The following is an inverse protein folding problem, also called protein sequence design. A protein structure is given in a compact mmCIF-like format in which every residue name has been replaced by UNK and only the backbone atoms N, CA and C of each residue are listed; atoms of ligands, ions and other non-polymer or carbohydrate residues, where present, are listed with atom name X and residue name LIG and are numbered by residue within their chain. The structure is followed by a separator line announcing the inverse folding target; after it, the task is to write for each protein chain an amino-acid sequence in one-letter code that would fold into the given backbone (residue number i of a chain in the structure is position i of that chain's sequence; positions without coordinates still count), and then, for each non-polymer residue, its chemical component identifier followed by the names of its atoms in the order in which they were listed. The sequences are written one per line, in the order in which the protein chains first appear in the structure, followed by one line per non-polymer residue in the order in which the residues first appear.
data_IF_682747341582
#
_entry.id   IF_682747341582
#
_cell.length_a   1.000
_cell.length_b   1.000
_cell.length_c   1.000
_cell.angle_alpha   90.00
_cell.angle_beta   90.00
_cell.angle_gamma   90.00
#
_symmetry.space_group_name_H-M   'P 1'
#
loop_
_entity.id
_entity.type
_entity.pdbx_description
1 polymer ?
#
# COMPACT_ATOMS: atom_id res chain seq x y z
N UNK A 1 19.92 10.90 30.13
CA UNK A 1 18.60 10.98 30.75
C UNK A 1 18.10 8.93 30.90
N UNK A 2 17.96 8.73 32.08
CA UNK A 2 17.23 7.38 32.26
C UNK A 2 16.56 7.17 31.15
N UNK A 3 16.48 5.67 30.59
CA UNK A 3 15.24 4.99 29.70
C UNK A 3 14.09 5.14 30.35
N UNK A 4 13.21 5.52 29.79
CA UNK A 4 11.53 5.66 30.30
C UNK A 4 11.39 4.15 30.42
N UNK A 5 10.66 4.01 31.69
CA UNK A 5 10.30 3.05 31.85
C UNK A 5 8.80 2.31 31.13
N UNK A 6 9.19 0.88 31.18
CA UNK A 6 8.26 0.45 29.74
C UNK A 6 6.70 0.25 30.56
N UNK A 7 5.94 0.71 29.27
CA UNK A 7 4.30 0.85 29.37
C UNK A 7 4.47 -0.55 28.79
N UNK A 8 2.60 -0.85 29.59
CA UNK A 8 1.72 -1.83 28.95
C UNK A 8 1.75 -2.24 27.45
N UNK A 9 1.60 -0.62 26.79
CA UNK A 9 1.97 -0.98 25.13
C UNK A 9 2.77 -1.17 24.57
N UNK A 10 4.39 -0.72 24.81
CA UNK A 10 5.28 -0.85 25.02
C UNK A 10 6.23 -2.52 25.27
N UNK A 11 5.20 -2.66 26.00
CA UNK A 11 5.98 -4.35 26.50
C UNK A 11 4.91 -5.47 25.54
N UNK A 12 3.76 -5.03 25.00
CA UNK A 12 2.97 -6.03 24.22
C UNK A 12 3.58 -5.63 22.49
N UNK A 13 4.23 -4.51 22.12
CA UNK A 13 4.34 -4.68 21.06
C UNK A 13 5.95 -5.23 20.90
N UNK A 14 6.63 -5.12 22.06
CA UNK A 14 7.73 -6.09 22.48
C UNK A 14 8.01 -7.20 21.92
N UNK A 15 6.83 -7.61 22.84
CA UNK A 15 6.63 -8.98 22.67
C UNK A 15 5.89 -9.80 21.22
N UNK A 16 4.80 -8.48 20.23
CA UNK A 16 4.64 -8.98 19.26
C UNK A 16 5.76 -8.83 18.37
N UNK A 17 7.03 -7.67 18.32
CA UNK A 17 8.17 -7.94 17.23
C UNK A 17 9.13 -9.08 17.57
N UNK A 18 8.90 -9.99 18.81
CA UNK A 18 9.60 -11.31 18.89
C UNK A 18 9.04 -12.10 18.16
N UNK A 19 7.52 -11.87 18.35
CA UNK A 19 6.72 -12.96 17.97
C UNK A 19 7.00 -13.46 16.05
N UNK A 20 7.41 -12.23 15.80
CA UNK A 20 7.36 -11.73 14.64
C UNK A 20 8.83 -12.45 14.18
N UNK A 21 9.90 -11.88 14.79
CA UNK A 21 11.16 -12.61 14.74
C UNK A 21 11.28 -13.47 14.72
N UNK A 22 10.77 -14.52 15.44
CA UNK A 22 10.48 -15.85 15.53
C UNK A 22 9.94 -16.71 14.45
N UNK A 23 9.47 -16.27 13.39
CA UNK A 23 9.07 -16.77 12.38
C UNK A 23 9.42 -15.86 10.85
N UNK A 24 9.92 -14.84 11.07
CA UNK A 24 10.19 -14.01 9.70
C UNK A 24 11.55 -13.24 9.83
N UNK A 25 12.72 -13.90 9.02
CA UNK A 25 13.61 -12.65 9.03
C UNK A 25 13.60 -11.55 8.14
N UNK A 26 13.38 -10.59 8.38
CA UNK A 26 13.22 -9.04 8.08
C UNK A 26 14.23 -8.79 7.45
N UNK A 27 14.28 -7.52 6.66
CA UNK A 27 15.89 -6.78 6.16
C UNK A 27 16.60 -6.14 7.03
N UNK A 28 16.30 -5.68 7.96
CA UNK A 28 16.39 -4.81 9.34
C UNK A 28 15.68 -5.12 10.22
N UNK A 29 16.23 -4.55 11.59
CA UNK A 29 15.54 -4.06 12.76
C UNK A 29 14.33 -3.23 12.68
N UNK A 30 15.00 -2.16 12.12
CA UNK A 30 13.89 -1.01 11.40
C UNK A 30 12.92 -1.52 10.46
N UNK A 31 13.14 -2.72 9.39
CA UNK A 31 11.72 -3.10 8.54
C UNK A 31 10.69 -3.79 9.95
N UNK A 32 11.56 -4.86 10.86
CA UNK A 32 10.79 -5.80 11.66
C UNK A 32 9.58 -4.73 12.68
N UNK A 33 10.47 -3.18 13.25
CA UNK A 33 9.88 -2.31 13.98
C UNK A 33 8.80 -1.58 13.25
N UNK A 34 8.92 -1.41 11.78
CA UNK A 34 7.43 -0.86 11.20
C UNK A 34 6.80 -1.97 10.94
N UNK A 35 7.12 -3.37 10.56
CA UNK A 35 5.59 -4.48 10.45
C UNK A 35 5.09 -4.01 12.17
N UNK A 36 5.92 -4.08 13.39
CA UNK A 36 5.16 -4.41 14.48
C UNK A 36 4.32 -3.36 14.80
N UNK A 37 4.73 -1.56 14.13
CA UNK A 37 3.65 -0.71 14.48
C UNK A 37 2.45 -0.63 13.60
N UNK A 38 2.78 -1.46 12.20
CA UNK A 38 1.86 -1.37 10.97
C UNK A 38 0.63 -2.11 11.86
N UNK A 39 1.07 -3.64 12.53
CA UNK A 39 0.25 -4.31 12.83
C UNK A 39 -0.74 -3.59 14.01
N UNK A 40 0.12 -3.03 15.10
CA UNK A 40 -0.79 -2.29 15.94
C UNK A 40 -1.50 -1.44 15.70
N UNK A 41 -1.17 -0.49 14.66
CA UNK A 41 -2.87 0.54 13.67
C UNK A 41 -3.27 -0.26 12.80
N UNK A 42 -3.40 -1.03 12.75
CA UNK A 42 -4.69 -2.63 11.88
C UNK A 42 -5.43 -2.08 12.82
N UNK A 43 -5.39 -1.88 14.45
CA UNK A 43 -6.05 -2.19 15.18
C UNK A 43 -6.52 -0.85 15.92
N UNK A 44 -6.06 0.02 15.49
CA UNK A 44 -6.42 1.60 15.55
C UNK A 44 -6.89 2.05 14.37
N UNK A 45 -7.18 1.07 13.24
CA UNK A 45 -8.12 1.92 11.81
C UNK A 45 -9.15 2.86 11.86
N UNK A 46 -10.37 2.82 12.86
CA UNK A 46 -10.68 3.82 12.78
C UNK A 46 -10.63 5.27 13.02
N UNK A 47 -9.01 5.39 13.95
CA UNK A 47 -8.89 6.84 14.25
C UNK A 47 -8.18 7.43 13.31
N UNK A 48 -7.90 7.02 11.51
CA UNK A 48 -7.00 7.62 10.98
C UNK A 48 -7.80 7.83 9.51
N UNK A 49 -7.11 9.17 9.25
CA UNK A 49 -7.27 9.85 7.85
C UNK A 49 -7.06 8.85 6.90
N UNK A 50 -5.91 8.01 6.69
CA UNK A 50 -5.04 7.44 5.81
C UNK A 50 -4.71 5.72 6.46
N UNK A 51 -5.04 4.82 5.66
CA UNK A 51 -4.78 3.55 5.88
C UNK A 51 -3.76 3.02 5.12
N UNK A 52 -2.37 3.06 5.93
CA UNK A 52 -1.34 2.57 4.78
C UNK A 52 -1.12 1.27 4.40
N UNK A 53 -0.37 1.00 3.40
CA UNK A 53 -0.24 -0.13 2.86
C UNK A 53 0.73 -0.81 3.15
N UNK A 54 0.97 -1.69 3.28
CA UNK A 54 2.25 -2.83 3.49
C UNK A 54 2.48 -3.53 2.03
N UNK A 55 3.52 -3.36 1.65
CA UNK A 55 4.39 -4.01 0.72
C UNK A 55 5.40 -4.78 0.93
N UNK A 56 4.97 -6.14 0.57
CA UNK A 56 5.99 -7.14 1.41
C UNK A 56 6.58 -7.69 -0.02
N UNK A 57 7.58 -7.25 -0.73
CA UNK A 57 8.03 -7.40 -1.86
C UNK A 57 8.95 -7.63 -1.85
N UNK A 58 9.89 -8.86 -2.61
CA UNK A 58 11.30 -9.63 -2.46
C UNK A 58 11.32 -10.58 -3.78
N UNK A 59 12.63 -10.40 -4.78
CA UNK A 59 13.21 -10.56 -5.69
C UNK A 59 13.10 -11.60 -6.22
N UNK A 60 12.10 -12.84 -5.37
CA UNK A 60 12.09 -14.23 -5.53
C UNK A 60 11.26 -15.29 -5.09
N UNK A 61 10.98 -15.96 -5.33
CA UNK A 61 10.64 -17.07 -4.47
C UNK A 61 10.98 -17.62 -3.10
N UNK A 62 10.85 -17.79 -1.62
CA UNK A 62 11.36 -18.54 -1.28
C UNK A 62 11.88 -17.32 -0.14
N UNK A 63 11.45 -15.97 0.19
CA UNK A 63 12.05 -15.13 0.66
C UNK A 63 11.08 -14.53 1.73
N UNK A 64 10.41 -15.33 2.41
CA UNK A 64 9.97 -15.59 3.22
C UNK A 64 8.30 -14.22 3.76
N UNK A 65 8.10 -13.65 1.78
CA UNK A 65 7.14 -13.25 2.09
C UNK A 65 5.47 -13.84 2.63
N UNK A 66 5.58 -14.95 1.89
CA UNK A 66 3.61 -15.67 2.24
C UNK A 66 4.16 -16.08 3.87
N UNK A 67 5.38 -16.37 4.69
CA UNK A 67 5.63 -16.47 5.94
C UNK A 67 5.32 -14.92 6.43
N UNK A 68 5.41 -14.11 6.08
CA UNK A 68 5.10 -12.78 6.67
C UNK A 68 3.77 -12.63 6.79
N UNK A 69 3.14 -12.83 5.70
CA UNK A 69 1.68 -13.21 5.83
C UNK A 69 0.45 -13.75 6.72
N UNK A 70 1.42 -14.51 6.80
CA UNK A 70 0.82 -15.91 7.87
C UNK A 70 0.78 -15.66 8.85
N UNK A 71 2.03 -14.98 9.31
CA UNK A 71 1.87 -13.88 11.01
C UNK A 71 1.05 -12.65 11.03
N UNK A 72 0.54 -12.38 10.41
CA UNK A 72 -0.06 -10.99 9.73
C UNK A 72 -1.27 -11.39 10.19
N UNK A 73 -1.76 -12.57 9.19
CA UNK A 73 -2.95 -13.03 9.39
C UNK A 73 -3.33 -13.68 10.82
N UNK A 74 -2.78 -13.90 11.87
CA UNK A 74 -2.85 -14.02 12.94
C UNK A 74 -3.01 -13.10 13.83
N UNK A 75 -2.16 -11.98 13.84
CA UNK A 75 -1.66 -10.38 14.85
C UNK A 75 -2.74 -9.49 14.03
N UNK A 76 -3.47 -9.51 13.21
CA UNK A 76 -4.06 -7.57 12.68
C UNK A 76 -5.36 -7.98 13.17
N UNK A 77 -5.91 -6.89 13.02
CA UNK A 77 -7.40 -6.53 13.36
C UNK A 77 -8.22 -7.34 12.06
N UNK A 78 -9.31 -8.30 12.46
CA UNK A 78 -10.43 -8.79 11.50
C UNK A 78 -9.45 -8.99 10.17
N UNK A 79 -8.50 -10.20 10.18
CA UNK A 79 -7.75 -10.82 9.08
C UNK A 79 -9.19 -10.79 7.91
N UNK A 80 -8.50 -10.46 6.30
CA UNK A 80 -9.18 -10.92 5.35
C UNK A 80 -8.22 -11.13 4.27
N UNK A 81 -7.72 -12.76 4.57
CA UNK A 81 -6.48 -13.18 3.31
C UNK A 81 -7.20 -13.43 2.29
N UNK A 82 -6.89 -12.87 1.15
CA UNK A 82 -7.19 -12.85 0.01
C UNK A 82 -6.20 -13.53 -1.28
N UNK A 83 -6.33 -14.39 -1.78
CA UNK A 83 -5.36 -14.82 -2.37
C UNK A 83 -5.87 -14.79 -4.70
N UNK A 84 -6.80 -15.02 -4.58
CA UNK A 84 -7.57 -14.21 -6.00
C UNK A 84 -8.76 -13.73 -5.96
N UNK A 85 -9.27 -13.30 -4.97
CA UNK A 85 -10.45 -12.65 -4.97
C UNK A 85 -11.18 -11.45 -5.22
N UNK A 86 -12.03 -11.37 -5.86
CA UNK A 86 -12.93 -10.20 -7.11
C UNK A 86 -12.87 -8.86 -6.40
N UNK A 87 -12.72 -7.92 -7.08
CA UNK A 87 -12.83 -6.60 -6.51
C UNK A 87 -14.65 -6.57 -5.94
N UNK A 88 -14.98 -6.88 -6.23
CA UNK A 88 -16.53 -7.00 -5.93
C UNK A 88 -17.39 -7.46 -4.84
N UNK A 89 -16.16 -8.61 -4.26
CA UNK A 89 -16.41 -9.64 -3.04
C UNK A 89 -15.56 -8.66 -1.86
N UNK A 90 -14.86 -7.96 -2.32
CA UNK A 90 -13.61 -6.79 -1.42
C UNK A 90 -14.32 -5.85 -1.14
N UNK A 91 -15.01 -4.84 -2.27
CA UNK A 91 -16.26 -4.33 -1.94
C UNK A 91 -17.31 -3.94 -1.01
N UNK A 92 -17.80 -5.71 -0.34
CA UNK A 92 -18.95 -6.20 0.28
C UNK A 92 -18.27 -6.33 1.32
N UNK A 93 -17.29 -6.37 1.70
CA UNK A 93 -16.26 -6.74 3.18
C UNK A 93 -16.12 -6.11 4.07
N UNK A 94 -15.96 -4.67 3.38
CA UNK A 94 -15.62 -3.68 3.93
C UNK A 94 -16.88 -2.56 4.65
N UNK A 95 -16.57 -2.52 5.99
CA UNK A 95 -17.67 -2.03 6.21
C UNK A 95 -17.24 -0.39 7.17
N UNK A 96 -18.02 0.14 8.22
CA UNK A 96 -17.50 1.02 8.91
C UNK A 96 -16.49 0.84 9.99
N UNK A 97 -16.06 -0.58 10.37
CA UNK A 97 -15.39 -1.07 10.99
C UNK A 97 -14.27 -2.28 9.78
N UNK A 98 -13.06 -1.57 9.34
CA UNK A 98 -12.84 -2.07 8.03
C UNK A 98 -12.14 -3.38 8.35
N UNK A 99 -11.98 -4.73 7.47
CA UNK A 99 -11.09 -5.69 7.94
C UNK A 99 -9.83 -5.02 7.10
N UNK A 100 -8.94 -5.80 7.65
CA UNK A 100 -7.43 -5.91 7.29
C UNK A 100 -7.24 -6.51 6.22
N UNK A 101 -7.16 -6.13 4.93
CA UNK A 101 -7.39 -7.28 3.76
C UNK A 101 -5.52 -7.41 3.80
N UNK A 102 -5.23 -8.84 3.47
CA UNK A 102 -3.82 -9.58 3.45
C UNK A 102 -4.01 -10.13 2.23
N UNK A 103 -3.38 -9.59 1.04
CA UNK A 103 -3.35 -10.50 -0.19
C UNK A 103 -2.06 -11.23 -0.84
N UNK A 104 -2.27 -12.33 -0.62
CA UNK A 104 -0.74 -12.82 -1.14
C UNK A 104 -0.66 -13.13 -3.00
N UNK A 105 0.49 -13.45 -3.36
CA UNK A 105 0.71 -13.47 -4.98
C UNK A 105 0.25 -12.60 -5.23
N UNK A 106 0.32 -10.92 -5.15
CA UNK A 106 0.04 -9.93 -5.59
C UNK A 106 0.86 -9.81 -7.07
N UNK A 107 2.20 -10.22 -7.38
CA UNK A 107 2.66 -10.62 -8.61
C UNK A 107 1.67 -11.10 -9.87
N UNK A 108 0.75 -12.17 -9.33
CA UNK A 108 -0.49 -12.85 -10.42
C UNK A 108 -1.40 -11.60 -10.77
N UNK A 109 -1.46 -10.91 -9.98
CA UNK A 109 -2.70 -9.52 -10.31
C UNK A 109 -1.94 -8.32 -10.87
N UNK A 110 -0.62 -8.39 -10.80
CA UNK A 110 0.25 -6.81 -11.20
C UNK A 110 1.75 -7.15 -11.54
N UNK A 111 2.23 -8.11 -11.74
CA UNK A 111 3.18 -8.69 -11.95
C UNK A 111 3.88 -8.24 -13.73
N UNK A 112 2.88 -8.09 -13.96
CA UNK A 112 3.33 -7.23 -16.30
C UNK A 112 2.31 -6.56 -16.10
N UNK A 113 2.60 -5.38 -17.10
CA UNK A 113 1.74 -4.58 -17.41
C UNK A 113 0.53 -4.83 -18.03
N UNK A 114 0.56 -5.86 -18.47
CA UNK A 114 -0.79 -7.06 -19.27
C UNK A 114 -1.45 -6.80 -18.03
N UNK A 115 -1.13 -7.76 -16.97
CA UNK A 115 -2.08 -8.27 -15.89
C UNK A 115 -2.86 -7.10 -15.03
N UNK A 116 -1.70 -5.91 -14.65
CA UNK A 116 -1.79 -4.38 -14.36
C UNK A 116 -3.12 -3.79 -14.61
N UNK A 117 -3.21 -3.78 -15.97
CA UNK A 117 -4.05 -3.38 -16.85
C UNK A 117 -5.48 -4.37 -17.17
N UNK A 118 -5.15 -5.40 -16.95
CA UNK A 118 -6.63 -6.43 -16.26
C UNK A 118 -7.13 -5.76 -15.34
N UNK A 119 -6.24 -5.43 -14.01
CA UNK A 119 -6.48 -5.62 -13.07
C UNK A 119 -6.65 -4.09 -12.29
N UNK A 120 -7.27 -2.95 -12.90
CA UNK A 120 -7.02 -1.52 -13.31
C UNK A 120 -8.33 -1.11 -11.66
N UNK A 121 -9.46 -2.46 -11.82
CA UNK A 121 -10.55 -2.19 -10.89
C UNK A 121 -9.70 -2.42 -9.23
N UNK A 122 -9.03 -3.34 -8.99
CA UNK A 122 -7.76 -3.87 -7.95
C UNK A 122 -7.52 -2.87 -7.70
N UNK A 123 -6.63 -2.23 -8.57
CA UNK A 123 -5.91 -1.21 -8.20
C UNK A 123 -6.29 0.16 -7.78
N UNK A 124 -7.22 0.45 -8.44
CA UNK A 124 -8.48 1.63 -7.94
C UNK A 124 -8.93 1.24 -6.83
N UNK A 125 -9.56 0.13 -6.39
CA UNK A 125 -9.55 0.23 -4.64
C UNK A 125 -8.80 0.15 -3.92
N UNK A 126 -7.72 -0.66 -4.12
CA UNK A 126 -6.45 -0.25 -3.28
C UNK A 126 -5.97 1.23 -2.83
N UNK A 127 -6.12 1.87 -3.97
CA UNK A 127 -5.66 2.94 -4.09
C UNK A 127 -6.65 4.35 -3.23
N UNK A 128 -7.96 3.83 -3.64
CA UNK A 128 -8.90 4.49 -3.20
C UNK A 128 -9.07 4.14 -1.52
N UNK A 129 -8.68 3.35 -1.09
CA UNK A 129 -9.19 2.64 0.05
C UNK A 129 -8.21 3.20 0.76
N UNK A 130 -6.72 4.06 0.52
CA UNK A 130 -6.23 4.77 1.32
C UNK A 130 -6.45 6.05 1.90
N UNK A 131 -7.52 6.61 1.41
CA UNK A 131 -8.50 8.06 2.07
C UNK A 131 -9.28 7.55 2.70
N UNK A 132 -9.69 8.07 3.98
CA UNK A 132 -10.86 7.52 4.47
C UNK A 132 -12.25 8.42 3.68
N UNK A 133 -13.35 8.23 4.14
CA UNK A 133 -14.42 8.72 3.26
C UNK A 133 -14.25 9.01 1.61
N UNK A 134 -13.69 8.13 0.89
CA UNK A 134 -13.74 7.69 -0.70
C UNK A 134 -14.62 6.33 -0.67
N UNK A 135 -15.29 6.31 -1.48
CA UNK A 135 -16.37 5.27 -2.16
C UNK A 135 -16.51 5.20 -3.79
N UNK A 136 -16.45 3.76 -3.99
CA UNK A 136 -16.72 3.87 -6.00
C UNK A 136 -18.34 3.94 -5.69
N UNK A 137 -18.83 4.01 -6.93
CA UNK A 137 -19.48 3.42 -7.13
C UNK A 137 -19.74 2.31 -8.12
N UNK A 138 -20.76 1.62 -7.65
CA UNK A 138 -21.01 -0.15 -8.48
C UNK A 138 -22.63 -0.19 -8.68
N UNK A 139 -22.75 -0.30 -10.49
CA UNK A 139 -24.18 -1.11 -10.45
C UNK A 139 -24.35 -2.49 -10.22
N UNK A 140 -25.16 -3.01 -9.50
CA UNK A 140 -25.40 -4.15 -8.84
C UNK A 140 -26.65 -4.84 -8.79
N UNK A 141 -27.06 -5.82 -8.74
CA UNK A 141 -28.58 -6.36 -9.13
C UNK A 141 -29.42 -6.26 -10.69
N UNK A 142 -29.93 -6.83 -11.00
CA UNK A 142 -30.85 -6.62 -12.09
C UNK A 142 -31.33 -5.72 -12.37
N UNK A 143 -31.80 -4.68 -11.06
CA UNK A 143 -32.42 -3.54 -11.60
C UNK A 143 -31.90 -2.37 -11.56
N UNK A 144 -30.33 -2.97 -11.81
CA UNK A 144 -29.12 -1.97 -12.24
C UNK A 144 -28.80 -0.59 -11.30
N UNK A 145 -29.44 -0.37 -9.98
CA UNK A 145 -29.59 0.29 -9.25
C UNK A 145 -27.70 0.74 -8.97
N UNK A 146 -27.20 2.43 -8.91
CA UNK A 146 -26.09 2.50 -8.15
C UNK A 146 -25.83 2.28 -6.85
N UNK A 147 -25.16 1.42 -6.62
CA UNK A 147 -24.71 1.50 -4.65
C UNK A 147 -23.35 1.98 -4.98
N UNK A 148 -23.20 2.79 -3.31
CA UNK A 148 -21.75 3.09 -3.35
C UNK A 148 -21.27 2.28 -2.20
N UNK A 149 -19.82 1.74 -2.49
CA UNK A 149 -19.25 1.02 -1.35
C UNK A 149 -18.24 2.18 -1.14
N UNK A 150 -17.75 1.29 0.38
CA UNK A 150 -16.76 1.94 1.10
C UNK A 150 -15.71 1.05 0.36
N UNK A 151 -14.31 2.17 0.73
CA UNK A 151 -12.91 2.00 -0.01
C UNK A 151 -12.08 1.46 1.41
N UNK A 152 -12.53 1.83 2.19
CA UNK A 152 -11.18 2.78 3.16
C UNK A 152 -11.03 1.54 3.85
N UNK A 153 -9.16 0.57 4.27
CA UNK A 153 -8.94 -0.58 4.87
C UNK A 153 -7.43 -0.47 4.29
N UNK A 154 -6.60 -0.93 5.96
CA UNK A 154 -5.15 -1.38 5.62
C UNK A 154 -5.28 -2.47 4.76
N UNK A 155 -4.08 -2.64 3.89
CA UNK A 155 -3.50 -3.87 3.43
C UNK A 155 -2.40 -3.94 3.25
N UNK A 156 -2.39 -5.49 2.93
CA UNK A 156 -0.66 -5.98 3.08
C UNK A 156 -0.59 -6.62 1.94
N UNK A 157 0.25 -6.49 1.04
CA UNK A 157 0.16 -7.03 -0.46
C UNK A 157 1.82 -7.92 -0.27
N UNK A 158 1.25 -9.31 -0.62
CA UNK A 158 2.97 -9.79 -0.60
C UNK A 158 3.13 -10.16 -2.28
N UNK A 159 4.43 -9.84 -3.14
CA UNK A 159 4.50 -10.45 -4.92
C UNK A 159 6.26 -10.48 -4.80
N UNK A 160 6.40 -10.51 -6.21
CA UNK A 160 7.54 -10.43 -6.70
C UNK A 160 7.65 -9.52 -7.52
N UNK A 161 8.63 -8.75 -7.02
CA UNK A 161 8.82 -7.37 -7.91
C UNK A 161 8.60 -6.49 -7.41
N UNK A 162 8.66 -5.34 -7.83
CA UNK A 162 7.72 -3.88 -7.06
C UNK A 162 6.37 -3.85 -7.71
N UNK A 163 5.13 -3.64 -6.92
CA UNK A 163 3.71 -3.37 -7.39
C UNK A 163 3.81 -2.16 -7.93
N UNK A 164 2.60 -1.74 -8.75
CA UNK A 164 2.36 -0.60 -9.44
C UNK A 164 3.11 0.59 -8.66
N UNK A 165 3.66 1.66 -9.17
CA UNK A 165 4.01 3.12 -8.36
C UNK A 165 2.71 3.49 -7.18
N UNK A 166 1.58 3.38 -8.08
CA UNK A 166 0.66 4.15 -7.08
C UNK A 166 0.08 3.68 -6.00
N UNK A 167 0.36 1.95 -5.70
CA UNK A 167 0.66 1.43 -4.44
C UNK A 167 2.03 1.79 -3.61
N UNK A 168 2.61 1.14 -4.47
CA UNK A 168 4.17 1.28 -3.90
C UNK A 168 3.83 3.21 -3.04
N UNK A 169 3.69 3.69 -3.43
CA UNK A 169 3.68 5.77 -2.99
C UNK A 169 2.93 5.47 -1.68
N UNK A 170 2.05 4.63 -1.76
CA UNK A 170 1.12 4.53 -0.50
C UNK A 170 1.41 3.68 0.29
N UNK A 171 2.84 2.89 0.14
CA UNK A 171 2.88 2.03 1.23
C UNK A 171 4.18 1.60 2.23
N UNK A 172 3.95 1.33 2.87
CA UNK A 172 5.51 1.00 3.66
C UNK A 172 5.84 -0.02 3.11
N UNK A 173 7.41 -0.16 2.67
CA UNK A 173 7.68 -1.01 1.51
C UNK A 173 8.53 -1.90 2.47
N UNK A 174 8.86 -3.23 2.70
CA UNK A 174 9.28 -3.98 2.99
C UNK A 174 9.79 -4.98 1.73
N UNK A 175 11.32 -4.83 1.39
CA UNK A 175 11.71 -5.73 0.56
C UNK A 175 12.82 -6.72 1.12
N UNK A 176 12.27 -7.64 0.93
CA UNK A 176 12.53 -8.99 1.48
C UNK A 176 13.60 -9.38 0.68
N UNK A 177 14.54 -10.32 1.33
CA UNK A 177 15.90 -10.75 0.75
C UNK A 177 15.66 -12.30 1.03
N UNK A 178 16.45 -13.26 0.39
CA UNK A 178 16.64 -14.53 1.23
C UNK A 178 17.52 -14.69 1.92
N UNK A 179 17.24 -15.69 2.81
CA UNK A 179 17.70 -15.90 3.94
C UNK A 179 18.84 -16.18 3.94
N UNK A 180 19.93 -15.64 4.50
CA UNK A 180 21.52 -15.86 4.72
C UNK A 180 21.59 -17.09 4.91
N UNK A 181 23.04 -17.54 4.49
CA UNK A 181 23.60 -19.02 5.48
C UNK A 181 24.04 -19.03 7.18
N UNK A 182 23.40 -19.46 7.22
CA UNK A 182 23.56 -19.45 9.31
C UNK A 182 22.10 -18.96 9.53
N UNK A 183 21.36 -17.59 8.88
CA UNK A 183 20.02 -17.41 9.34
C UNK A 183 19.58 -18.64 9.26
N UNK A 184 18.64 -19.06 10.63
CA UNK A 184 17.09 -19.58 11.25
C UNK A 184 16.37 -19.38 11.28
N UNK A 185 14.77 -19.64 11.59
CA UNK A 185 13.79 -18.90 12.19
C UNK A 185 13.16 -20.30 12.67
N UNK A 186 12.10 -20.35 13.38
CA UNK A 186 11.22 -21.60 14.19
C UNK A 186 10.55 -21.79 13.05
N UNK A 187 10.34 -23.10 12.60
CA UNK A 187 9.23 -23.44 11.73
C UNK A 187 7.74 -23.13 12.75
N UNK A 188 7.07 -22.29 11.53
CA UNK A 188 5.84 -21.95 12.27
C UNK A 188 4.83 -23.22 12.02
N UNK A 189 3.80 -23.46 12.89
CA UNK A 189 2.97 -24.41 13.03
C UNK A 189 1.47 -23.68 13.36
N UNK A 190 0.74 -24.16 12.60
CA UNK A 190 -0.63 -23.55 12.69
C UNK A 190 -1.23 -24.02 14.22
N UNK A 191 -1.56 -25.32 15.03
CA UNK A 191 -1.73 -26.13 16.02
C UNK A 191 -1.29 -25.03 17.20
N UNK A 192 0.33 -24.89 17.33
CA UNK A 192 1.02 -24.57 18.65
C UNK A 192 1.45 -23.72 18.86
N UNK A 193 1.38 -22.38 17.31
CA UNK A 193 1.94 -21.00 17.51
C UNK A 193 0.69 -20.25 16.85
N UNK A 194 -0.38 -20.38 16.45
CA UNK A 194 -1.74 -19.74 16.43
C UNK A 194 -2.28 -19.38 17.82
N UNK A 195 -2.69 -19.76 18.53
CA UNK A 195 -3.08 -19.65 19.73
C UNK A 195 -2.13 -18.54 20.36
N UNK A 196 -0.90 -17.92 20.46
CA UNK A 196 -0.66 -17.53 21.44
C UNK A 196 -0.53 -16.32 20.59
N UNK A 197 -0.51 -16.09 19.27
CA UNK A 197 -0.49 -15.18 18.20
C UNK A 197 -2.05 -14.51 18.68
N UNK A 198 -3.11 -15.18 18.65
CA UNK A 198 -4.40 -14.85 18.07
C UNK A 198 -4.31 -14.14 20.09
N UNK A 199 -3.97 -14.82 21.36
CA UNK A 199 -3.69 -14.13 22.47
C UNK A 199 -3.23 -12.72 22.43
N UNK A 200 -1.87 -12.81 22.07
CA UNK A 200 -1.47 -11.54 21.62
C UNK A 200 -2.85 -10.38 20.51
N UNK A 201 -2.71 -11.08 19.72
CA UNK A 201 -3.81 -9.93 19.00
C UNK A 201 -4.88 -9.45 19.63
N UNK A 202 -5.76 -10.25 20.77
CA UNK A 202 -6.58 -10.05 21.37
C UNK A 202 -6.10 -8.52 22.83
N UNK A 203 -5.11 -8.64 23.12
CA UNK A 203 -4.44 -8.12 24.11
C UNK A 203 -3.87 -6.93 23.62
N UNK A 204 -3.37 -6.85 22.05
CA UNK A 204 -3.09 -5.43 21.35
C UNK A 204 -4.69 -4.33 21.33
N UNK A 205 -5.67 -5.25 20.63
CA UNK A 205 -6.95 -5.12 20.44
C UNK A 205 -7.11 -4.24 21.86
N UNK A 206 -7.31 -4.91 23.12
CA UNK A 206 -8.14 -4.52 24.18
C UNK A 206 -7.15 -2.91 24.86
N UNK A 207 -5.94 -2.94 24.42
CA UNK A 207 -5.00 -2.17 24.78
C UNK A 207 -5.31 -0.80 23.93
N UNK A 208 -5.62 -1.58 22.42
CA UNK A 208 -5.53 -0.12 21.30
C UNK A 208 -7.24 0.60 21.65
N UNK A 209 -8.07 -0.25 21.65
CA UNK A 209 -9.82 0.10 21.82
C UNK A 209 -9.70 1.22 22.60
N UNK A 210 -9.48 1.52 23.58
CA UNK A 210 -9.66 2.56 24.33
C UNK A 210 -8.91 3.94 23.99
N UNK A 211 -7.75 3.84 23.19
CA UNK A 211 -6.71 4.63 23.21
C UNK A 211 -7.21 5.41 21.47
N UNK A 212 -8.55 5.15 20.84
CA UNK A 212 -8.99 5.40 19.23
C UNK A 212 -9.05 6.95 19.61
N UNK A 213 -9.73 7.84 20.56
CA UNK A 213 -9.98 9.13 20.50
C UNK A 213 -8.66 9.86 20.88
N UNK A 214 -7.71 9.21 21.76
CA UNK A 214 -6.39 9.85 21.61
C UNK A 214 -6.00 9.71 20.58
N UNK A 215 -5.78 8.62 19.58
CA UNK A 215 -4.90 8.61 18.14
C UNK A 215 -5.16 9.15 17.27
N UNK A 216 -6.93 9.62 17.38
CA UNK A 216 -7.58 10.05 16.40
C UNK A 216 -7.05 12.14 16.60
N UNK A 217 -6.30 12.43 17.81
CA UNK A 217 -6.13 13.98 17.83
C UNK A 217 -5.14 13.87 17.91
N UNK A 218 -4.00 13.39 17.92
CA UNK A 218 -2.56 13.11 18.00
C UNK A 218 -1.76 13.85 16.55
N UNK A 219 -1.10 15.04 16.72
CA UNK A 219 -0.59 15.42 15.40
C UNK A 219 0.91 14.92 15.22
N UNK A 220 1.66 14.13 15.04
CA UNK A 220 3.50 14.35 15.45
C UNK A 220 3.43 15.18 14.75
N UNK A 221 5.41 15.22 14.96
CA UNK A 221 6.06 15.81 13.98
C UNK A 221 6.71 15.05 12.84
N UNK A 222 6.19 15.44 11.71
CA UNK A 222 6.78 14.39 10.53
C UNK A 222 7.59 14.88 9.72
N UNK A 223 8.67 13.62 9.97
CA UNK A 223 9.94 14.52 8.97
C UNK A 223 9.69 14.03 7.21
N UNK A 224 8.62 14.03 6.81
CA UNK A 224 8.47 14.03 5.55
C UNK A 224 7.56 14.29 5.02
N UNK A 225 7.15 14.86 3.89
CA UNK A 225 5.63 15.24 3.51
C UNK A 225 4.85 14.54 2.68
N UNK A 226 3.96 14.92 2.09
CA UNK A 226 2.99 14.07 1.63
C UNK A 226 2.65 12.92 1.87
N UNK A 227 2.13 12.23 0.38
CA UNK A 227 1.94 10.87 0.60
C UNK A 227 2.48 9.77 1.65
N UNK A 228 3.96 10.27 2.03
CA UNK A 228 4.90 9.60 2.91
C UNK A 228 4.11 9.87 3.90
N UNK A 229 4.22 11.24 4.48
CA UNK A 229 3.46 11.60 5.97
C UNK A 229 2.44 11.21 5.71
N UNK A 230 1.51 10.69 5.20
CA UNK A 230 -0.10 9.84 5.24
C UNK A 230 0.39 8.75 5.64
N UNK A 231 1.20 8.47 4.74
CA UNK A 231 1.48 6.34 4.74
C UNK A 231 2.44 6.08 6.43
N UNK A 232 2.93 6.87 6.70
CA UNK A 232 3.65 7.04 8.53
C UNK A 232 3.29 7.53 9.52
N UNK A 233 2.47 8.50 9.03
CA UNK A 233 2.27 8.84 10.56
C UNK A 233 1.00 7.74 11.70
N UNK A 234 0.33 7.44 10.85
CA UNK A 234 -0.73 6.00 11.79
C UNK A 234 0.89 5.44 12.68
N UNK A 235 2.05 5.11 12.41
CA UNK A 235 2.66 4.26 12.57
C UNK A 235 3.64 4.90 14.18
N UNK A 236 3.60 6.50 13.52
CA UNK A 236 4.35 7.31 14.37
C UNK A 236 3.04 7.42 15.46
N UNK A 237 2.25 7.31 15.82
CA UNK A 237 1.29 7.71 16.82
C UNK A 237 0.85 6.60 17.36
N UNK A 238 1.08 5.23 16.65
CA UNK A 238 1.08 4.26 17.43
C UNK A 238 2.65 4.41 18.51
N UNK A 239 3.83 4.71 17.94
CA UNK A 239 5.36 4.66 18.67
C UNK A 239 5.02 5.61 19.99
N UNK A 240 4.23 6.66 19.81
CA UNK A 240 4.45 7.88 20.66
C UNK A 240 3.45 7.22 21.71
N UNK A 241 2.21 6.43 21.45
CA UNK A 241 0.96 5.86 22.43
C UNK A 241 1.42 4.90 23.19
N UNK A 242 3.10 4.16 22.68
CA UNK A 242 3.31 3.29 23.88
C UNK A 242 4.34 3.83 24.89
N UNK A 243 4.52 5.20 24.86
CA UNK A 243 5.38 6.16 26.01
C UNK A 243 6.85 5.96 25.17
N UNK A 244 7.97 6.62 24.78
CA UNK A 244 9.39 7.06 25.06
C UNK A 244 10.59 5.53 24.99
N UNK A 245 9.82 4.45 25.12
CA UNK A 245 11.00 3.13 25.25
C UNK A 245 10.64 2.51 23.55
N UNK A 246 9.69 2.86 22.33
CA UNK A 246 9.39 2.05 21.07
C UNK A 246 10.53 3.57 20.19
N UNK A 247 11.51 2.83 19.31
CA UNK A 247 12.19 3.41 18.79
C UNK A 247 11.28 4.48 18.09
N UNK A 248 11.50 5.87 18.35
CA UNK A 248 11.07 7.13 17.79
C UNK A 248 11.63 7.04 16.63
N UNK A 249 10.60 6.75 15.47
CA UNK A 249 10.71 6.76 13.89
C UNK A 249 11.71 8.27 14.02
N UNK A 250 12.90 7.93 13.97
CA UNK A 250 13.81 9.59 13.70
C UNK A 250 13.23 9.73 12.64
N UNK A 251 13.14 11.12 12.37
CA UNK A 251 13.12 11.94 11.02
C UNK A 251 14.21 11.32 10.10
N UNK A 252 15.70 11.42 10.34
CA UNK A 252 17.09 10.71 9.58
C UNK A 252 16.49 9.31 9.23
N UNK A 253 15.91 8.45 9.93
CA UNK A 253 16.09 7.01 9.49
C UNK A 253 14.60 6.79 8.36
N UNK A 254 13.61 7.72 7.88
CA UNK A 254 13.02 7.44 7.34
C UNK A 254 13.40 7.53 5.57
N UNK A 255 14.37 8.15 5.38
CA UNK A 255 15.03 8.20 4.54
C UNK A 255 15.87 7.45 3.68
N UNK A 256 15.87 6.12 4.44
CA UNK A 256 16.49 4.74 4.44
C UNK A 256 15.93 3.90 3.90
N UNK A 257 14.42 4.60 4.49
CA UNK A 257 13.17 3.42 3.86
C UNK A 257 12.70 3.74 2.54
N UNK A 258 13.22 4.95 2.22
CA UNK A 258 12.98 5.43 0.82
C UNK A 258 13.52 4.26 -0.13
N UNK A 259 13.09 3.85 -1.46
CA UNK A 259 14.31 3.58 -2.23
C UNK A 259 15.18 4.34 -3.22
N UNK A 260 15.97 4.64 -3.21
CA UNK A 260 16.74 5.04 -4.41
C UNK A 260 16.25 5.05 -5.57
N UNK A 261 15.48 5.54 -6.30
CA UNK A 261 14.66 5.08 -7.16
C UNK A 261 15.77 3.80 -8.31
N UNK A 262 15.59 2.97 -8.47
CA UNK A 262 16.77 1.92 -8.89
C UNK A 262 16.76 3.31 -10.05
N UNK A 263 17.98 3.17 -11.15
CA UNK A 263 18.03 3.65 -12.68
C UNK A 263 17.48 2.55 -13.18
N UNK A 264 16.19 2.53 -13.78
CA UNK A 264 15.85 1.68 -14.91
C UNK A 264 17.28 1.29 -15.89
N UNK A 265 17.72 0.50 -15.86
CA UNK A 265 18.79 0.22 -17.18
C UNK A 265 17.97 0.34 -18.40
N UNK A 266 18.52 1.63 -18.91
CA UNK A 266 18.20 1.89 -20.30
C UNK A 266 18.58 1.07 -20.73
N UNK A 267 18.04 -0.31 -21.61
CA UNK A 267 18.41 -1.45 -22.03
C UNK A 267 18.49 -0.76 -23.82
N UNK A 268 19.66 0.07 -24.21
CA UNK A 268 19.79 0.56 -25.40
C UNK A 268 19.17 -0.72 -26.24
N UNK A 269 18.19 -0.23 -27.41
CA UNK A 269 17.82 -0.85 -28.37
C UNK A 269 19.23 -2.03 -29.32
N UNK A 270 19.52 -3.13 -29.17
CA UNK A 270 20.18 -3.84 -30.48
C UNK A 270 19.94 -3.25 -31.44
N UNK A 271 21.38 -2.89 -31.84
CA UNK A 271 21.22 -2.49 -33.60
C UNK A 271 21.15 -3.60 -33.91
N UNK A 272 20.00 -3.49 -34.98
CA UNK A 272 20.28 -5.06 -36.14
C UNK A 272 21.61 -5.27 -36.79
N UNK A 273 21.47 -6.93 -36.35
CA UNK A 273 22.77 -7.28 -37.08
C UNK A 273 22.67 -7.22 -38.47
N UNK A 274 23.18 -6.64 -39.74
CA UNK A 274 23.09 -7.16 -41.20
C UNK A 274 23.50 -8.22 -41.71
N UNK A 275 22.77 -8.85 -42.29
CA UNK A 275 23.19 -10.14 -42.85
C UNK A 275 23.44 -9.53 -44.57
N UNK A 276 24.45 -9.64 -45.19
CA UNK A 276 24.27 -9.59 -46.50
C UNK A 276 23.82 -10.15 -47.62
N UNK A 277 23.36 -9.06 -48.60
CA UNK A 277 22.85 -9.61 -49.91
C UNK A 277 23.67 -8.87 -51.04
N UNK A 278 23.81 -9.67 -51.78
CA UNK A 278 24.58 -9.45 -52.92
C UNK A 278 23.71 -8.87 -53.95
N UNK A 279 24.99 -7.90 -54.55
CA UNK A 279 24.89 -7.47 -55.99
C UNK A 279 23.45 -7.56 -57.21
N UNK A 280 22.49 -6.77 -57.36
CA UNK A 280 21.81 -6.92 -59.07
C UNK A 280 21.61 -5.43 -58.97
N UNK A 281 22.27 -4.84 -60.23
CA UNK A 281 21.76 -3.41 -61.21
C UNK A 281 20.58 -3.22 -61.73
N UNK A 282 20.45 -1.80 -60.71
CA UNK A 282 20.12 -1.00 -62.72
C UNK A 282 19.22 0.43 -62.02
N UNK A 283 19.72 1.67 -62.89
CA UNK A 283 18.70 3.03 -62.36
C UNK A 283 18.08 3.47 -63.61
N UNK A 284 17.27 4.32 -63.74
CA UNK A 284 16.94 5.45 -62.93
C UNK A 284 15.51 6.14 -63.31
N UNK A 285 14.68 6.80 -62.24
CA UNK A 285 13.95 7.80 -62.64
C UNK A 285 13.19 8.38 -61.68
N UNK A 286 12.55 9.52 -61.29
CA UNK A 286 13.08 10.66 -61.65
C UNK A 286 11.84 11.70 -60.50
N UNK A 287 12.14 12.90 -59.92
CA UNK A 287 11.47 14.10 -60.02
C UNK A 287 10.37 13.79 -57.87
N UNK A 288 10.57 14.98 -57.54
CA UNK A 288 10.50 16.13 -57.25
C UNK A 288 8.97 16.67 -56.63
N UNK A 289 8.79 17.20 -55.64
CA UNK A 289 8.01 18.74 -55.51
C UNK A 289 7.83 18.82 -53.96
N UNK A 290 7.69 19.84 -53.47
CA UNK A 290 7.77 20.12 -52.17
C UNK A 290 6.62 21.03 -51.63
N UNK A 291 5.47 21.08 -50.82
CA UNK A 291 5.24 21.63 -49.81
C UNK A 291 3.91 22.84 -50.21
N UNK A 292 3.48 24.03 -49.26
CA UNK A 292 3.16 23.77 -47.82
C UNK A 292 2.11 23.73 -47.24
N UNK A 293 1.49 24.48 -46.11
CA UNK A 293 0.55 23.84 -45.00
C UNK A 293 -0.90 25.40 -45.13
N UNK A 294 -1.84 25.11 -44.81
CA UNK A 294 -2.31 26.67 -44.82
C UNK A 294 -3.31 26.67 -43.35
N UNK A 295 -3.15 27.28 -42.71
CA UNK A 295 -3.34 28.72 -41.65
C UNK A 295 -4.40 28.83 -41.02
N UNK A 296 -4.85 29.00 -39.50
CA UNK A 296 -5.84 30.10 -39.15
C UNK A 296 -7.45 30.15 -39.18
N UNK A 297 -7.81 30.45 -38.24
CA UNK A 297 -8.50 31.54 -37.61
C UNK A 297 -9.84 31.14 -36.00
N UNK A 298 -9.64 30.99 -35.16
CA UNK A 298 -10.18 32.21 -34.40
C UNK A 298 -11.67 32.85 -34.56
N UNK A 299 -12.10 32.63 -33.14
CA UNK A 299 -13.05 33.60 -32.79
C UNK A 299 -13.68 33.09 -31.74
N UNK A 300 -14.25 34.30 -30.47
CA UNK A 300 -14.59 33.96 -29.24
C UNK A 300 -16.19 34.28 -29.07
N UNK A 301 -16.95 33.81 -28.28
CA UNK A 301 -18.42 33.57 -27.92
C UNK A 301 -18.64 33.76 -26.51
N UNK A 302 -19.48 34.65 -26.09
CA UNK A 302 -19.72 35.32 -24.68
C UNK A 302 -20.79 34.26 -23.91
N UNK A 303 -20.73 33.66 -22.48
CA UNK A 303 -22.08 33.89 -21.87
C UNK A 303 -22.51 34.76 -21.24
N UNK A 304 -23.74 34.74 -20.88
CA UNK A 304 -24.56 36.07 -20.07
C UNK A 304 -24.82 35.64 -18.84
N UNK A 305 -24.48 36.58 -17.65
CA UNK A 305 -25.29 36.71 -16.38
C UNK A 305 -26.70 36.83 -16.42
N UNK A 306 -27.66 36.43 -15.85
CA UNK A 306 -28.97 36.65 -15.37
C UNK A 306 -28.92 36.93 -13.56
N UNK A 307 -29.27 37.80 -13.41
CA UNK A 307 -29.85 38.34 -12.09
C UNK A 307 -31.55 38.30 -11.88
N UNK A 308 -31.94 38.33 -10.71
CA UNK A 308 -32.99 38.42 -9.63
C UNK A 308 -33.53 37.55 -9.56
N UNK A 309 -33.44 37.60 -8.20
CA UNK A 309 -34.81 38.80 -6.76
C UNK A 309 -35.36 38.07 -6.48
N UNK A 310 -35.99 37.68 -5.11
CA UNK A 310 -37.38 37.68 -4.38
C UNK A 310 -38.42 37.17 -4.60
N UNK A 311 -38.71 36.72 -3.45
CA UNK A 311 -40.10 36.24 -3.14
C UNK A 311 -40.02 35.63 -1.39
N UNK A 312 -40.19 36.28 -0.30
CA UNK A 312 -40.57 35.89 0.55
C UNK A 312 -42.07 35.47 1.07
N UNK A 313 -42.59 34.42 1.52
CA UNK A 313 -43.41 34.52 2.65
C UNK A 313 -43.70 33.30 3.47
N UNK A 314 -44.11 33.03 4.11
CA UNK A 314 -44.43 32.75 5.89
C UNK A 314 -45.38 31.42 5.70
N UNK A 315 -45.32 30.17 6.44
CA UNK A 315 -46.25 29.29 6.65
C UNK A 315 -46.15 27.93 7.03
#
# INVERSE_FOLDING_TARGET
MPEPEPTYGSELLNELRAQIAQFVILPSQQALDAVTLWVAATHLQPAWQHAPRLAVVGPAKRCGKSRLLDVLTETVHEPMLTINTTPAAIFRSITDEPPTLLVDEADTIFGTPKQAEKNEEMRGLLNAGHQRNRYVTRVVGNDHTPHRFATFAMAALAGIGDLPDTIMDRSVVIRMRRRAEGESVKPFRSRRDIPALHDLRDRIAAWARPLLDEAADLEPDMPVEDRAADTWEPLIIVADLTSGSWPAVPARRVRGWWPRRSKRRRTSPARPESSPTSAGSSSPNARSTASPPTSCCTTCGRTPRASGRNGDATG
#
